data_IF_111403481264
#
_entry.id   IF_111403481264
#
_cell.length_a   1.000
_cell.length_b   1.000
_cell.length_c   1.000
_cell.angle_alpha   90.00
_cell.angle_beta   90.00
_cell.angle_gamma   90.00
#
_symmetry.space_group_name_H-M   'P 1'
#
loop_
_entity.id
_entity.type
_entity.pdbx_description
1 polymer ?
#
# COMPACT_ATOMS: atom_id res chain seq x y z
N UNK A 1 11.68 -32.78 9.40
CA UNK A 1 11.33 -30.94 10.26
C UNK A 1 12.48 -30.53 9.66
N UNK A 2 13.53 -30.68 9.44
CA UNK A 2 14.48 -28.95 8.69
C UNK A 2 14.19 -28.39 7.48
N UNK A 3 13.34 -29.72 5.87
CA UNK A 3 12.94 -29.21 4.64
C UNK A 3 11.57 -27.90 4.88
N UNK A 4 10.60 -28.35 6.01
CA UNK A 4 9.03 -27.99 6.57
C UNK A 4 9.65 -26.40 6.96
N UNK A 5 10.73 -26.63 7.58
CA UNK A 5 11.20 -24.84 8.51
C UNK A 5 11.79 -24.11 7.19
N UNK A 6 12.59 -24.70 6.28
CA UNK A 6 13.01 -24.06 5.16
C UNK A 6 11.92 -23.76 4.34
N UNK A 7 10.53 -23.97 3.99
CA UNK A 7 9.62 -23.89 3.28
C UNK A 7 8.72 -22.53 4.11
N UNK A 8 8.78 -22.48 5.30
CA UNK A 8 7.91 -21.70 5.96
C UNK A 8 9.14 -20.16 5.70
N UNK A 9 10.44 -20.23 6.19
CA UNK A 9 11.36 -19.00 6.10
C UNK A 9 10.75 -18.36 4.78
N UNK A 10 10.95 -19.24 3.44
CA UNK A 10 10.65 -18.82 2.60
C UNK A 10 9.39 -18.13 1.56
N UNK A 11 8.68 -18.64 3.02
CA UNK A 11 7.36 -17.87 2.69
C UNK A 11 6.92 -16.73 3.23
N UNK A 12 7.76 -16.50 4.72
CA UNK A 12 7.75 -15.19 5.09
C UNK A 12 9.15 -14.09 4.48
N UNK A 13 10.16 -14.60 4.00
CA UNK A 13 10.24 -13.63 3.10
C UNK A 13 9.46 -13.38 1.99
N UNK A 14 9.12 -13.89 1.03
CA UNK A 14 8.13 -13.71 -0.12
C UNK A 14 7.42 -12.73 0.48
N UNK A 15 6.47 -12.64 1.73
CA UNK A 15 6.06 -11.80 1.77
C UNK A 15 6.34 -10.20 2.69
N UNK A 16 7.43 -10.69 3.54
CA UNK A 16 7.99 -9.49 3.57
C UNK A 16 7.98 -8.71 2.58
N UNK A 17 8.90 -9.17 1.27
CA UNK A 17 9.27 -8.56 0.18
C UNK A 17 7.67 -7.73 -0.80
N UNK A 18 7.09 -8.30 -0.80
CA UNK A 18 5.53 -7.95 -1.26
C UNK A 18 5.20 -6.79 -0.61
N UNK A 19 5.28 -6.41 0.88
CA UNK A 19 4.66 -5.70 1.38
C UNK A 19 6.25 -4.48 1.53
N UNK A 20 7.00 -5.01 0.90
CA UNK A 20 8.14 -3.63 1.26
C UNK A 20 8.25 -3.03 -0.32
N UNK A 21 7.91 -4.09 -1.93
CA UNK A 21 7.78 -3.40 -2.68
C UNK A 21 6.72 -2.64 -2.65
N UNK A 22 5.35 -2.40 -2.19
CA UNK A 22 4.44 -1.99 -2.08
C UNK A 22 4.79 -0.58 -1.68
N UNK A 23 5.53 -0.67 -0.26
CA UNK A 23 5.87 0.45 0.34
C UNK A 23 6.58 1.34 -0.06
N UNK A 24 7.50 0.97 -0.47
CA UNK A 24 9.04 1.60 -1.36
C UNK A 24 8.65 2.00 -2.40
N UNK A 25 7.51 1.27 -3.39
CA UNK A 25 7.29 2.02 -4.85
C UNK A 25 5.64 3.15 -4.53
N UNK A 26 4.93 2.87 -3.27
CA UNK A 26 4.03 3.87 -3.33
C UNK A 26 2.73 3.59 -3.90
N UNK A 27 3.24 3.69 -5.51
CA UNK A 27 2.20 3.56 -7.02
C UNK A 27 2.88 2.47 -7.36
N UNK A 28 1.11 1.09 -7.52
CA UNK A 28 1.78 0.09 -7.84
C UNK A 28 0.58 -0.40 -8.87
N UNK A 29 0.90 -0.78 -9.95
CA UNK A 29 0.19 -0.98 -10.85
C UNK A 29 0.06 -2.75 -10.79
N UNK A 30 -1.04 -3.49 -10.42
CA UNK A 30 -1.60 -4.78 -9.87
C UNK A 30 -0.85 -5.87 -10.94
N UNK A 31 -1.06 -5.49 -11.79
CA UNK A 31 -0.72 -6.47 -13.01
C UNK A 31 0.80 -6.45 -13.16
N UNK A 32 1.57 -5.30 -12.99
CA UNK A 32 3.44 -5.44 -12.59
C UNK A 32 3.59 -5.97 -11.38
N UNK A 33 2.86 -5.91 -10.35
CA UNK A 33 3.01 -6.56 -8.88
C UNK A 33 2.62 -8.28 -9.24
N UNK A 34 1.54 -8.55 -9.72
CA UNK A 34 1.74 -9.97 -9.85
C UNK A 34 2.50 -10.73 -10.84
N UNK A 35 2.88 -9.64 -11.74
CA UNK A 35 4.51 -10.55 -12.62
C UNK A 35 5.44 -10.45 -12.08
N UNK A 36 5.65 -9.70 -11.00
CA UNK A 36 6.75 -9.21 -9.70
C UNK A 36 7.02 -10.77 -9.11
N UNK A 37 5.62 -11.17 -8.61
CA UNK A 37 5.66 -11.83 -7.79
C UNK A 37 5.52 -13.16 -7.95
N UNK A 38 5.24 -13.23 -9.36
CA UNK A 38 4.91 -14.72 -10.16
C UNK A 38 3.59 -15.50 -9.54
N UNK A 39 2.21 -14.25 -9.56
CA UNK A 39 0.95 -14.55 -9.13
C UNK A 39 0.38 -14.11 -10.15
N UNK A 40 -0.93 -14.58 -10.36
CA UNK A 40 -2.21 -14.15 -10.68
C UNK A 40 -2.52 -12.69 -10.59
N UNK A 41 -3.10 -11.73 -11.40
CA UNK A 41 -3.48 -10.46 -10.97
C UNK A 41 -4.38 -10.50 -9.24
N UNK A 42 -5.56 -11.58 -9.63
CA UNK A 42 -6.60 -11.34 -8.68
C UNK A 42 -5.93 -12.23 -7.70
N UNK A 43 -5.31 -12.54 -7.76
CA UNK A 43 -4.14 -13.60 -6.43
C UNK A 43 -3.46 -12.40 -5.62
N UNK A 44 -3.04 -11.25 -6.60
CA UNK A 44 -1.99 -9.95 -6.00
C UNK A 44 -3.52 -9.03 -5.45
N UNK A 45 -4.73 -8.74 -6.06
CA UNK A 45 -5.93 -8.23 -5.61
C UNK A 45 -5.83 -9.10 -3.84
N UNK A 46 -6.35 -10.21 -3.88
CA UNK A 46 -6.63 -10.81 -2.85
C UNK A 46 -5.81 -10.77 -1.50
N UNK A 47 -4.41 -10.71 -1.99
CA UNK A 47 -3.53 -10.58 -0.98
C UNK A 47 -3.47 -9.14 -0.39
N UNK A 48 -3.81 -7.85 -1.07
CA UNK A 48 -3.83 -6.88 -0.55
C UNK A 48 -4.78 -6.65 0.12
N UNK A 49 -5.54 -7.12 -0.32
CA UNK A 49 -7.16 -6.88 0.58
C UNK A 49 -6.95 -7.91 1.73
N UNK A 50 -6.83 -8.82 2.09
CA UNK A 50 -5.90 -9.44 3.34
C UNK A 50 -5.21 -8.82 4.28
N UNK A 51 -4.12 -8.04 3.68
CA UNK A 51 -3.36 -7.05 4.17
C UNK A 51 -4.11 -5.94 4.22
N UNK A 52 -5.15 -5.43 3.91
CA UNK A 52 -5.57 -4.40 4.48
C UNK A 52 -6.12 -4.49 6.03
N UNK A 53 -7.18 -5.48 5.27
CA UNK A 53 -8.39 -6.39 6.48
C UNK A 53 -7.00 -6.55 8.01
N UNK A 54 -6.20 -7.34 7.72
CA UNK A 54 -4.84 -7.37 9.00
C UNK A 54 -4.03 -6.23 9.06
N UNK A 55 -4.73 -4.70 8.77
CA UNK A 55 -4.02 -3.45 9.23
C UNK A 55 -2.60 -3.49 8.86
N UNK A 56 -2.16 -4.53 7.80
CA UNK A 56 -0.21 -4.62 7.87
C UNK A 56 -0.13 -3.17 6.50
N UNK A 57 -0.98 -2.80 6.00
CA UNK A 57 -0.96 -1.63 5.09
C UNK A 57 -2.14 -1.19 5.05
N UNK A 58 -2.27 -0.18 4.59
CA UNK A 58 -3.29 0.96 4.29
C UNK A 58 -2.72 1.47 2.15
N UNK A 59 -4.47 1.87 1.56
CA UNK A 59 -4.55 2.40 0.68
C UNK A 59 -5.12 2.28 -0.05
N UNK A 60 -5.47 2.53 -0.94
CA UNK A 60 -6.52 2.60 -2.23
C UNK A 60 -6.21 1.89 -3.53
N UNK A 61 -7.42 1.25 -3.80
CA UNK A 61 -7.73 0.43 -5.29
C UNK A 61 -7.78 1.81 -6.33
N UNK A 62 -7.40 2.30 -7.07
CA UNK A 62 -7.79 3.11 -8.16
C UNK A 62 -8.86 1.97 -9.29
N UNK A 63 -9.65 2.29 -9.91
CA UNK A 63 -10.61 2.06 -11.15
C UNK A 63 -9.72 1.84 -12.21
N UNK A 64 -8.34 2.51 -12.14
CA UNK A 64 -7.32 1.61 -13.70
C UNK A 64 -6.41 0.28 -12.72
N UNK A 65 -6.44 -0.07 -11.83
CA UNK A 65 -6.02 -1.18 -11.59
C UNK A 65 -4.74 -1.17 -10.94
N UNK A 66 -4.66 0.46 -10.26
CA UNK A 66 -3.43 0.40 -9.33
C UNK A 66 -3.46 0.51 -8.04
N UNK A 67 -3.06 0.01 -6.97
CA UNK A 67 -2.98 0.52 -5.39
C UNK A 67 -2.10 1.36 -5.06
N UNK A 68 -2.73 2.37 -4.48
CA UNK A 68 -1.78 3.57 -3.55
C UNK A 68 -1.47 2.97 -2.36
N UNK A 69 -0.46 3.16 -1.65
CA UNK A 69 0.32 2.50 -0.38
C UNK A 69 -0.14 4.19 0.48
N UNK A 70 -0.78 4.04 1.48
CA UNK A 70 -0.79 5.61 2.03
C UNK A 70 -0.39 4.62 3.45
N UNK A 71 0.78 5.57 3.84
CA UNK A 71 1.25 4.93 5.35
C UNK A 71 0.29 6.01 6.53
N UNK A 72 0.43 4.72 7.46
CA UNK A 72 -0.53 6.08 9.25
C UNK A 72 0.00 7.02 9.38
N UNK A 73 1.18 7.55 8.85
CA UNK A 73 1.23 8.90 9.43
C UNK A 73 1.05 9.87 8.21
N UNK A 74 0.59 9.48 7.03
CA UNK A 74 -0.22 10.19 5.67
C UNK A 74 -1.38 10.44 6.59
N UNK A 75 -1.95 8.79 6.72
CA UNK A 75 -3.17 9.25 7.16
C UNK A 75 -4.02 9.63 8.81
N UNK A 76 -2.94 10.12 9.64
CA UNK A 76 -2.74 10.68 11.01
C UNK A 76 -2.52 11.78 10.51
N UNK A 77 -1.86 12.25 9.55
CA UNK A 77 -2.10 14.08 9.23
C UNK A 77 -3.46 14.60 8.51
N UNK A 78 -3.79 13.67 7.65
CA UNK A 78 -5.29 13.83 7.12
C UNK A 78 -5.96 13.82 8.01
N UNK A 79 -6.16 12.87 9.23
CA UNK A 79 -7.47 12.46 10.18
C UNK A 79 -7.18 14.09 11.17
N UNK A 80 -5.48 14.88 11.42
CA UNK A 80 -5.29 15.83 12.27
C UNK A 80 -5.89 17.24 11.14
N UNK A 81 -5.46 16.99 10.05
CA UNK A 81 -6.37 18.14 8.62
C UNK A 81 -7.87 18.41 9.34
N UNK A 82 -8.66 17.39 8.55
CA UNK A 82 -9.87 17.26 9.17
C UNK A 82 -10.14 17.70 10.55
N UNK A 83 -10.08 17.31 11.62
CA UNK A 83 -9.81 17.61 12.94
C UNK A 83 -9.94 19.17 13.15
N UNK A 84 -8.64 20.11 12.57
CA UNK A 84 -8.53 21.20 12.89
C UNK A 84 -9.18 22.15 12.23
N UNK A 85 -9.62 21.66 10.63
CA UNK A 85 -10.69 22.26 10.22
C UNK A 85 -12.18 22.32 10.38
N UNK A 86 -12.12 21.28 10.88
CA UNK A 86 -13.58 21.00 11.34
C UNK A 86 -14.22 20.56 9.92
N UNK A 87 -15.52 21.33 9.00
CA UNK A 87 -16.02 21.11 8.50
C UNK A 87 -15.07 21.40 6.82
N UNK A 88 -14.40 20.29 6.65
CA UNK A 88 -14.09 20.30 5.07
C UNK A 88 -14.25 19.65 3.96
N UNK A 89 -14.53 20.41 3.01
CA UNK A 89 -14.96 20.20 1.47
C UNK A 89 -14.24 19.20 0.72
N UNK A 90 -14.77 18.19 -0.11
CA UNK A 90 -13.35 17.43 -0.80
C UNK A 90 -12.70 17.93 -1.82
N UNK A 91 -12.84 19.65 -1.90
CA UNK A 91 -11.99 20.67 -2.65
C UNK A 91 -11.05 20.98 -1.91
N UNK A 92 -11.11 21.24 -1.08
CA UNK A 92 -10.26 21.80 -0.04
C UNK A 92 -9.07 20.39 0.72
N UNK A 93 -10.19 19.14 0.40
CA UNK A 93 -9.31 18.27 0.88
C UNK A 93 -8.35 17.89 0.00
N UNK A 94 -8.53 17.98 -1.49
CA UNK A 94 -8.07 17.41 -2.94
C UNK A 94 -6.82 18.56 -2.97
N UNK A 95 -7.13 19.90 -2.86
CA UNK A 95 -6.09 20.78 -2.96
C UNK A 95 -4.67 20.82 -1.94
N UNK A 96 -5.10 20.23 -0.48
CA UNK A 96 -4.68 20.20 0.47
C UNK A 96 -3.59 18.84 0.67
N UNK A 97 -4.34 17.90 -0.31
CA UNK A 97 -3.60 16.14 -0.33
C UNK A 97 -2.35 16.20 -1.16
N UNK A 98 -1.97 16.74 -1.72
CA UNK A 98 -0.27 16.96 -2.27
C UNK A 98 0.46 17.34 -1.32
N UNK A 99 -0.04 17.77 -0.14
CA UNK A 99 1.09 18.12 0.88
C UNK A 99 1.07 17.11 2.20
N UNK A 100 -0.19 16.23 2.45
CA UNK A 100 -0.62 15.03 2.53
C UNK A 100 -0.05 13.89 2.92
N UNK A 101 0.30 13.50 1.76
CA UNK A 101 -0.07 12.17 1.08
C UNK A 101 1.15 12.60 0.02
N UNK A 102 2.60 11.58 0.20
CA UNK A 102 3.53 11.57 -0.68
C UNK A 102 3.44 10.75 -1.89
N UNK A 103 3.21 10.82 -3.30
CA UNK A 103 3.08 9.99 -3.93
C UNK A 103 4.80 8.80 -4.41
N UNK A 104 5.98 9.81 -4.03
CA UNK A 104 7.06 9.60 -4.82
C UNK A 104 7.34 8.36 -3.99
N UNK A 105 7.94 7.44 -5.30
CA UNK A 105 9.19 5.92 -4.52
C UNK A 105 9.90 6.57 -3.50
N UNK A 106 9.95 6.08 -2.45
CA UNK A 106 11.30 6.10 -1.37
C UNK A 106 12.18 6.10 -1.70
N UNK A 107 12.68 5.13 -3.05
CA UNK A 107 14.03 5.21 -3.50
C UNK A 107 14.33 6.29 -4.64
N UNK A 108 13.83 7.10 -4.88
CA UNK A 108 13.76 8.22 -5.52
C UNK A 108 14.05 9.77 -4.86
N UNK A 109 14.34 9.33 -3.51
CA UNK A 109 14.91 10.76 -2.43
C UNK A 109 16.26 10.32 -2.54
#
# INVERSE_FOLDING_TARGET
>A
MRKVMRRMKKKENLLADFIKYIKENKVVVLEDLAIEFKLKTQQAIDRIQDLQVNGTITGVIDDRGKFIYISEEELTSVAKFIRQRGRVSIAELAESSNNLINLTPVSSN
#
